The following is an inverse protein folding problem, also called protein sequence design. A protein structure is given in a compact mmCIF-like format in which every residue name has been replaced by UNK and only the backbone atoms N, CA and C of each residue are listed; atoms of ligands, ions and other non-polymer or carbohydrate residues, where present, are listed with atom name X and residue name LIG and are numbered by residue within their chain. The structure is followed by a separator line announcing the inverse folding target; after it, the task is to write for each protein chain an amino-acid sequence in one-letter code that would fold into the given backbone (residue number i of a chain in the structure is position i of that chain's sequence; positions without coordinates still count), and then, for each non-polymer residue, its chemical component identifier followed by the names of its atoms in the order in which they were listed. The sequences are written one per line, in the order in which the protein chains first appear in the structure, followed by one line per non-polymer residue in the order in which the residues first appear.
data_IF_524055499274
#
_entry.id   IF_524055499274
#
_cell.length_a   1.000
_cell.length_b   1.000
_cell.length_c   1.000
_cell.angle_alpha   90.00
_cell.angle_beta   90.00
_cell.angle_gamma   90.00
#
_symmetry.space_group_name_H-M   'P 1'
#
loop_
_entity.id
_entity.type
_entity.pdbx_description
1 polymer ?
#
# COMPACT_ATOMS: atom_id res chain seq x y z
N UNK A 1 20.85 12.40 10.99
CA UNK A 1 20.01 12.07 12.09
C UNK A 1 18.94 10.93 11.07
N UNK A 2 18.89 9.50 11.74
CA UNK A 2 18.18 8.57 11.37
C UNK A 2 16.94 8.73 12.77
N UNK A 3 16.18 9.19 12.22
CA UNK A 3 15.00 9.53 13.14
C UNK A 3 13.82 7.95 12.82
N UNK A 4 13.45 7.36 14.62
CA UNK A 4 13.17 5.82 14.05
C UNK A 4 12.34 5.53 13.06
N UNK A 5 11.41 6.95 12.02
CA UNK A 5 10.72 6.76 11.53
C UNK A 5 10.79 6.52 10.00
N UNK A 6 12.46 6.73 9.67
CA UNK A 6 13.42 7.35 8.44
C UNK A 6 14.56 6.08 8.24
N UNK A 7 14.79 5.34 7.65
CA UNK A 7 16.17 4.49 7.19
C UNK A 7 16.32 5.14 5.84
N UNK A 8 17.46 4.50 5.11
CA UNK A 8 17.96 4.63 3.82
C UNK A 8 17.01 4.14 2.80
N UNK A 9 16.48 3.24 2.83
CA UNK A 9 15.03 3.00 2.26
C UNK A 9 13.86 2.47 2.29
N UNK A 10 13.39 3.29 3.35
CA UNK A 10 11.93 3.43 3.84
C UNK A 10 11.63 4.48 4.75
N UNK A 11 10.22 5.19 4.76
CA UNK A 11 10.07 6.31 5.66
C UNK A 11 8.22 5.84 6.29
N UNK A 12 7.80 5.82 7.36
CA UNK A 12 6.80 5.43 7.51
C UNK A 12 6.19 7.04 7.53
N UNK A 13 4.97 6.81 7.12
CA UNK A 13 3.88 8.13 6.75
C UNK A 13 2.68 7.39 7.66
N UNK A 14 2.09 8.13 8.80
CA UNK A 14 0.62 8.32 9.15
C UNK A 14 -0.22 8.73 8.62
N UNK A 15 -0.97 7.87 8.05
CA UNK A 15 -2.19 8.35 7.52
C UNK A 15 -3.74 8.07 7.97
N UNK A 16 -4.56 8.46 7.43
CA UNK A 16 -6.02 8.06 8.58
C UNK A 16 -6.48 7.61 7.33
N UNK A 17 -7.37 6.28 7.25
CA UNK A 17 -8.34 5.61 6.71
C UNK A 17 -9.47 5.71 7.33
N UNK A 18 -10.45 5.98 6.35
CA UNK A 18 -12.04 5.76 7.08
C UNK A 18 -11.80 4.35 7.42
N UNK A 19 -12.83 4.29 8.45
CA UNK A 19 -13.02 2.81 9.28
C UNK A 19 -13.65 1.86 7.95
N UNK A 20 -14.73 2.37 7.32
CA UNK A 20 -15.54 0.72 6.05
C UNK A 20 -14.30 0.99 5.43
N UNK A 21 -13.18 1.58 5.21
CA UNK A 21 -12.36 0.81 4.34
C UNK A 21 -11.24 0.19 4.44
N UNK A 22 -11.14 0.43 5.95
CA UNK A 22 -9.89 -0.50 6.75
C UNK A 22 -10.68 -1.70 7.06
N UNK A 23 -12.18 -1.94 7.20
CA UNK A 23 -12.93 -2.81 7.71
C UNK A 23 -13.18 -3.67 6.17
N UNK A 24 -13.37 -3.64 4.86
CA UNK A 24 -13.74 -3.79 3.43
C UNK A 24 -12.10 -4.62 3.19
N UNK A 25 -10.99 -3.77 3.59
CA UNK A 25 -9.37 -4.19 3.24
C UNK A 25 -9.07 -5.54 4.12
N UNK A 26 -9.08 -5.34 5.42
CA UNK A 26 -9.56 -6.67 6.30
C UNK A 26 -10.27 -7.37 5.63
N UNK A 27 -11.62 -7.50 5.26
CA UNK A 27 -12.26 -8.61 5.14
C UNK A 27 -11.24 -9.31 3.20
N UNK A 28 -10.99 -8.78 2.43
CA UNK A 28 -10.05 -8.88 1.31
C UNK A 28 -9.28 -9.91 1.96
N UNK A 29 -8.45 -9.18 2.65
CA UNK A 29 -7.02 -10.03 3.60
C UNK A 29 -7.22 -11.26 4.08
N UNK A 30 -8.58 -11.51 4.82
CA UNK A 30 -8.65 -12.71 5.38
C UNK A 30 -8.75 -13.82 4.08
N UNK A 31 -9.55 -13.42 3.20
CA UNK A 31 -9.23 -14.59 1.84
C UNK A 31 -8.09 -14.33 1.47
N UNK A 32 -7.41 -13.33 0.97
CA UNK A 32 -6.25 -13.59 0.57
C UNK A 32 -5.00 -14.48 1.23
N UNK A 33 -5.45 -14.37 3.10
CA UNK A 33 -4.36 -15.19 3.54
C UNK A 33 -4.75 -16.64 3.49
N UNK A 34 -5.49 -16.91 3.17
CA UNK A 34 -5.98 -18.49 2.99
C UNK A 34 -5.08 -18.52 1.51
N UNK A 35 -4.58 -18.32 0.95
CA UNK A 35 -3.90 -18.52 -0.10
C UNK A 35 -2.61 -18.50 -0.02
N UNK A 36 -2.67 -17.07 0.53
CA UNK A 36 -0.98 -16.22 0.78
C UNK A 36 -0.63 -16.07 2.31
N UNK A 37 -0.66 -17.01 3.08
CA UNK A 37 0.16 -16.62 4.63
C UNK A 37 0.69 -15.39 5.08
N UNK A 38 1.26 -14.75 4.03
CA UNK A 38 2.51 -13.85 4.45
C UNK A 38 1.37 -12.31 3.69
N UNK A 39 0.17 -12.25 3.27
CA UNK A 39 -0.38 -11.30 3.39
C UNK A 39 -0.82 -10.25 4.64
N UNK A 40 -0.74 -9.25 4.44
CA UNK A 40 -0.66 -8.19 5.48
C UNK A 40 -1.03 -6.84 4.91
N UNK A 41 -1.63 -5.91 6.10
CA UNK A 41 -2.14 -4.47 5.53
C UNK A 41 -1.14 -3.45 4.69
N UNK A 42 -0.04 -3.69 5.54
CA UNK A 42 1.02 -3.04 4.58
C UNK A 42 1.47 -3.35 3.11
N UNK A 43 1.15 -4.94 3.25
CA UNK A 43 1.88 -5.50 1.68
C UNK A 43 0.81 -5.26 0.71
N UNK A 44 -1.07 -4.99 1.23
CA UNK A 44 -1.77 -4.80 0.30
C UNK A 44 -1.84 -3.23 -0.14
N UNK A 45 -1.61 -2.10 1.13
CA UNK A 45 -1.86 -0.97 0.57
C UNK A 45 -0.76 -0.28 -0.14
N UNK A 46 0.66 -1.15 -0.35
CA UNK A 46 1.85 -1.05 -0.86
C UNK A 46 1.63 -1.34 -2.29
N UNK A 47 0.94 -2.37 -2.48
CA UNK A 47 0.23 -3.19 -3.88
C UNK A 47 -0.14 -2.29 -4.50
N UNK A 48 -1.81 -1.68 -3.99
CA UNK A 48 -2.24 -0.74 -4.35
C UNK A 48 -2.02 1.14 -4.90
N UNK A 49 -1.13 1.15 -4.01
CA UNK A 49 -0.26 2.41 -4.38
C UNK A 49 0.26 1.92 -5.75
N UNK A 50 1.29 0.81 -5.46
CA UNK A 50 1.98 0.45 -6.94
C UNK A 50 1.30 0.78 -8.16
N UNK A 51 0.30 0.04 -7.92
CA UNK A 51 -0.76 0.06 -9.40
C UNK A 51 -1.60 1.25 -9.88
N UNK A 52 -1.43 2.66 -8.56
CA UNK A 52 -2.07 3.69 -8.78
C UNK A 52 -0.73 4.53 -9.62
N UNK A 53 0.29 4.36 -8.98
CA UNK A 53 2.22 4.98 -9.30
C UNK A 53 2.02 4.33 -11.04
N UNK A 54 1.90 2.87 -11.41
CA UNK A 54 2.14 2.56 -12.64
C UNK A 54 1.28 3.32 -13.60
N UNK A 55 -0.06 3.09 -13.12
CA UNK A 55 -1.27 4.37 -13.88
C UNK A 55 -0.85 5.66 -14.36
N UNK A 56 0.04 6.12 -13.37
CA UNK A 56 0.29 7.60 -13.69
C UNK A 56 1.24 7.78 -14.15
N UNK A 57 2.56 6.93 -14.10
CA UNK A 57 4.02 6.97 -15.13
C UNK A 57 3.18 6.44 -16.67
N UNK A 58 2.77 5.84 -16.70
CA UNK A 58 2.08 5.27 -18.24
C UNK A 58 1.37 6.52 -18.90
N UNK A 59 0.93 7.83 -17.99
CA UNK A 59 -0.28 8.88 -18.51
C UNK A 59 0.73 9.78 -19.03
N UNK A 60 1.78 10.02 -17.99
CA UNK A 60 2.87 10.86 -18.25
C UNK A 60 3.89 10.60 -19.16
N UNK A 61 4.30 9.08 -19.07
CA UNK A 61 4.70 9.14 -20.76
C UNK A 61 3.57 9.33 -22.35
N UNK A 62 2.55 9.15 -22.10
CA UNK A 62 1.58 9.89 -23.17
C UNK A 62 1.55 10.96 -23.45
N UNK A 63 1.90 11.60 -22.21
CA UNK A 63 2.09 13.05 -22.78
C UNK A 63 3.14 14.04 -23.21
N UNK A 64 4.51 13.19 -23.26
CA UNK A 64 5.64 13.53 -24.21
C UNK A 64 5.55 13.15 -25.24
#
# INVERSE_FOLDING_TARGET
MATRAINNKSATKGIRFPHEIIEEIELCLVQEKIANPSANFSAWVLDACEQKLRKEKRRRVLKD
#
